data_IF_198994135001
#
_entry.id   IF_198994135001
#
_cell.length_a   1.000
_cell.length_b   1.000
_cell.length_c   1.000
_cell.angle_alpha   90.00
_cell.angle_beta   90.00
_cell.angle_gamma   90.00
#
_symmetry.space_group_name_H-M   'P 1'
#
loop_
_entity.id
_entity.type
_entity.pdbx_description
1 polymer ?
#
# COMPACT_ATOMS: atom_id res chain seq x y z
N UNK A 1 5.84 0.42 5.39
CA UNK A 1 5.02 -1.05 6.56
C UNK A 1 5.49 -2.25 6.13
N UNK A 2 5.40 -3.26 6.73
CA UNK A 2 5.47 -4.63 6.74
C UNK A 2 4.44 -5.69 6.71
N UNK A 3 3.85 -5.62 5.43
CA UNK A 3 2.59 -6.43 5.40
C UNK A 3 2.17 -7.80 4.79
N UNK A 4 2.39 -8.52 5.51
CA UNK A 4 1.85 -9.91 5.60
C UNK A 4 0.50 -10.33 5.16
N UNK A 5 -0.12 -11.84 4.98
CA UNK A 5 -1.00 -11.97 4.19
C UNK A 5 -1.38 -13.48 4.96
N UNK A 6 -2.48 -13.76 5.83
CA UNK A 6 -2.49 -14.42 6.49
C UNK A 6 -4.53 -14.55 6.93
N UNK A 7 -4.75 -15.28 5.73
CA UNK A 7 -6.47 -14.62 5.57
C UNK A 7 -7.03 -15.55 6.26
N UNK A 8 -8.11 -15.29 7.24
CA UNK A 8 -8.90 -16.44 8.46
C UNK A 8 -10.29 -16.61 7.37
N UNK A 9 -9.44 -17.82 6.97
CA UNK A 9 -10.55 -18.73 5.87
C UNK A 9 -11.55 -19.72 6.61
N UNK A 10 -11.54 -20.15 7.89
CA UNK A 10 -12.06 -20.69 8.90
C UNK A 10 -13.15 -20.33 9.74
N UNK A 11 -12.80 -18.23 9.81
CA UNK A 11 -13.60 -17.24 10.17
C UNK A 11 -14.95 -17.16 9.61
N UNK A 12 -16.21 -17.17 10.13
CA UNK A 12 -17.36 -16.97 9.98
C UNK A 12 -17.60 -16.22 9.02
N UNK A 13 -17.40 -14.88 9.24
CA UNK A 13 -17.13 -13.55 8.67
C UNK A 13 -16.95 -14.00 7.04
N UNK A 14 -15.57 -14.45 6.71
CA UNK A 14 -14.91 -14.85 5.62
C UNK A 14 -15.92 -16.07 5.15
N UNK A 15 -16.04 -17.05 5.39
CA UNK A 15 -17.49 -17.90 4.78
C UNK A 15 -18.51 -17.26 4.43
N UNK A 16 -19.00 -16.25 4.84
CA UNK A 16 -20.05 -15.71 4.71
C UNK A 16 -20.36 -15.04 3.02
N UNK A 17 -18.95 -15.12 2.65
CA UNK A 17 -18.61 -14.83 0.86
C UNK A 17 -19.15 -13.50 0.79
N UNK A 18 -19.38 -12.57 1.25
CA UNK A 18 -19.83 -11.32 0.98
C UNK A 18 -19.07 -10.21 0.62
N UNK A 19 -18.90 -9.30 -0.22
CA UNK A 19 -18.26 -8.39 -0.72
C UNK A 19 -18.89 -7.16 -0.51
N UNK A 20 -17.81 -6.01 -0.69
CA UNK A 20 -18.04 -4.55 -0.46
C UNK A 20 -17.36 -3.78 -2.03
N UNK A 21 -17.67 -3.05 -2.19
CA UNK A 21 -17.18 -1.70 -2.99
C UNK A 21 -16.47 -0.73 -1.94
N UNK A 22 -15.08 -0.72 -1.41
CA UNK A 22 -14.81 0.57 -0.35
C UNK A 22 -15.02 1.64 -0.54
N UNK A 23 -15.11 2.40 0.40
CA UNK A 23 -15.13 3.95 0.41
C UNK A 23 -14.68 4.46 1.16
N UNK A 24 -14.25 3.81 2.41
CA UNK A 24 -13.05 4.43 3.16
C UNK A 24 -12.32 3.35 4.12
N UNK A 25 -11.58 3.47 5.39
CA UNK A 25 -11.63 3.06 6.51
C UNK A 25 -11.54 3.22 7.73
N UNK A 26 -12.20 2.57 8.19
CA UNK A 26 -12.12 2.44 9.85
C UNK A 26 -10.85 2.33 10.43
N UNK A 27 -10.78 2.57 11.65
CA UNK A 27 -9.23 2.86 12.22
C UNK A 27 -9.94 2.06 13.90
N UNK A 28 -9.85 0.78 14.05
CA UNK A 28 -9.83 0.43 15.54
C UNK A 28 -8.30 -0.28 16.02
N UNK A 29 -8.82 0.08 17.67
CA UNK A 29 -7.55 -0.35 18.39
C UNK A 29 -8.02 -1.73 19.33
N UNK A 30 -7.43 -2.56 20.10
CA UNK A 30 -7.89 -4.05 20.25
C UNK A 30 -8.58 -4.18 21.86
N UNK A 31 -8.57 -2.67 22.28
CA UNK A 31 -9.05 -2.50 23.92
C UNK A 31 -8.51 -3.54 25.02
N UNK A 32 -7.22 -4.35 24.36
CA UNK A 32 -6.79 -5.36 25.69
C UNK A 32 -5.25 -4.62 25.34
N UNK A 33 -5.15 -5.25 26.73
CA UNK A 33 -3.32 -5.06 26.63
C UNK A 33 -2.40 -6.38 26.41
N UNK A 34 -2.70 -6.53 24.71
CA UNK A 34 -1.61 -7.19 24.68
C UNK A 34 -1.03 -6.86 23.16
N UNK A 35 -0.18 -6.10 23.09
CA UNK A 35 0.59 -5.67 21.66
C UNK A 35 1.28 -6.80 20.56
N UNK A 36 0.43 -8.08 21.23
CA UNK A 36 1.28 -9.47 20.42
C UNK A 36 -0.02 -9.79 18.96
N UNK A 37 0.57 -9.60 18.02
CA UNK A 37 0.31 -10.36 16.69
C UNK A 37 -0.72 -11.89 16.78
N UNK A 38 0.37 -12.67 17.74
CA UNK A 38 -0.36 -14.13 17.78
C UNK A 38 -1.46 -14.06 19.37
N UNK A 39 -2.43 -12.85 19.47
CA UNK A 39 -3.21 -13.31 20.51
C UNK A 39 -4.53 -13.05 19.23
N UNK A 40 -4.36 -13.04 18.23
CA UNK A 40 -5.33 -12.75 17.36
C UNK A 40 -5.38 -13.00 15.37
N UNK A 41 -4.24 -13.82 15.31
CA UNK A 41 -3.68 -13.99 13.69
C UNK A 41 -3.20 -15.62 14.18
N UNK A 42 -3.74 -16.51 13.35
CA UNK A 42 -3.33 -17.47 13.25
C UNK A 42 -3.84 -18.46 12.02
N UNK A 43 -3.12 -19.45 11.11
CA UNK A 43 -1.94 -20.05 11.86
C UNK A 43 -0.71 -18.97 11.93
N UNK A 44 0.23 -19.87 12.44
CA UNK A 44 1.74 -19.60 12.92
C UNK A 44 2.25 -19.47 11.69
N UNK A 45 3.12 -18.45 10.66
CA UNK A 45 3.80 -18.17 9.53
C UNK A 45 5.08 -18.58 9.70
N UNK A 46 5.78 -19.09 11.32
CA UNK A 46 7.27 -18.80 11.72
C UNK A 46 7.63 -17.63 11.67
N UNK A 47 6.35 -16.61 11.80
CA UNK A 47 6.98 -15.39 12.25
C UNK A 47 6.28 -14.86 13.63
N UNK A 48 4.70 -15.37 13.93
CA UNK A 48 4.11 -14.60 14.69
C UNK A 48 4.85 -15.39 15.78
N UNK A 49 5.17 -16.82 16.27
CA UNK A 49 5.57 -17.36 17.34
C UNK A 49 3.58 -18.13 17.50
N UNK A 50 3.57 -18.92 18.52
CA UNK A 50 2.84 -19.90 19.02
C UNK A 50 1.04 -18.80 19.03
N UNK A 51 0.11 -19.56 18.32
CA UNK A 51 -0.99 -18.39 17.97
C UNK A 51 -1.57 -18.72 19.83
N UNK A 52 -2.36 -17.52 20.72
CA UNK A 52 -3.33 -17.91 21.43
C UNK A 52 -4.46 -18.70 20.88
N UNK A 53 -5.38 -19.54 21.80
CA UNK A 53 -6.62 -19.74 21.84
C UNK A 53 -7.45 -18.65 21.33
N UNK A 54 -7.20 -17.65 21.55
CA UNK A 54 -8.36 -16.60 21.37
C UNK A 54 -8.25 -15.77 19.84
N UNK A 55 -7.35 -16.54 19.31
CA UNK A 55 -7.16 -15.86 17.53
C UNK A 55 -8.29 -15.30 17.45
N UNK A 56 -8.41 -15.10 16.02
CA UNK A 56 -9.78 -14.56 15.15
C UNK A 56 -10.14 -15.95 13.97
N UNK A 57 -8.85 -16.44 13.31
CA UNK A 57 -9.39 -17.70 12.38
C UNK A 57 -10.12 -18.93 13.27
N UNK A 58 -11.04 -18.22 13.42
CA UNK A 58 -11.79 -20.10 14.17
C UNK A 58 -13.65 -19.46 14.04
N UNK A 59 -14.31 -20.58 13.89
CA UNK A 59 -15.92 -20.42 13.78
C UNK A 59 -15.78 -19.96 15.25
N UNK A 60 -17.36 -19.09 14.53
CA UNK A 60 -18.27 -18.52 16.40
C UNK A 60 -17.79 -17.65 16.75
N UNK A 61 -16.85 -16.74 15.94
CA UNK A 61 -16.19 -15.56 16.12
C UNK A 61 -17.59 -14.00 15.35
N UNK A 62 -17.94 -13.30 16.38
CA UNK A 62 -18.84 -12.42 16.02
C UNK A 62 -17.84 -11.30 15.16
N UNK A 63 -16.82 -10.93 14.99
CA UNK A 63 -16.02 -9.71 14.72
C UNK A 63 -14.96 -10.24 13.79
N UNK A 64 -15.04 -9.53 12.55
CA UNK A 64 -13.54 -10.14 12.07
C UNK A 64 -13.74 -8.44 11.18
N UNK A 65 -11.66 -8.44 11.15
CA UNK A 65 -11.16 -7.19 10.49
C UNK A 65 -10.40 -7.32 9.08
N UNK A 66 -10.15 -6.48 8.68
CA UNK A 66 -9.50 -6.59 7.42
C UNK A 66 -7.84 -6.87 7.76
N UNK A 67 -7.49 -6.56 8.65
CA UNK A 67 -5.87 -6.49 9.38
C UNK A 67 -5.92 -6.38 10.65
N UNK A 68 -4.57 -6.87 10.89
CA UNK A 68 -3.88 -6.27 12.43
C UNK A 68 -2.76 -5.82 12.77
N UNK A 69 -2.62 -4.64 13.75
CA UNK A 69 -0.88 -4.37 12.94
C UNK A 69 -0.97 -4.30 14.98
N UNK A 70 0.55 -5.06 14.78
CA UNK A 70 1.18 -5.19 16.49
C UNK A 70 2.63 -6.06 16.66
N UNK A 71 2.97 -6.67 17.43
CA UNK A 71 4.30 -7.18 17.53
C UNK A 71 4.17 -8.24 16.85
N UNK A 72 5.38 -8.95 16.21
CA UNK A 72 5.35 -10.30 15.69
C UNK A 72 6.57 -11.04 17.04
N UNK A 73 6.73 -12.13 16.90
CA UNK A 73 7.28 -13.35 17.92
C UNK A 73 9.05 -12.25 18.18
N UNK A 74 9.62 -11.53 17.31
CA UNK A 74 10.78 -11.09 18.26
C UNK A 74 10.98 -9.27 18.75
N UNK A 75 9.59 -8.76 18.51
CA UNK A 75 8.93 -7.89 19.01
C UNK A 75 9.23 -6.29 17.63
N UNK A 76 9.33 -6.95 16.70
CA UNK A 76 9.05 -6.04 15.55
C UNK A 76 7.57 -5.68 15.08
N UNK A 77 7.28 -4.08 14.23
CA UNK A 77 6.01 -4.12 14.09
C UNK A 77 5.60 -4.35 12.67
N UNK A 78 4.09 -5.17 12.49
CA UNK A 78 3.86 -6.01 11.34
C UNK A 78 2.38 -5.22 11.05
N UNK A 79 1.76 -5.43 9.35
CA UNK A 79 0.62 -5.68 9.22
C UNK A 79 0.41 -7.22 8.72
N UNK A 80 -0.70 -7.62 9.00
CA UNK A 80 -1.43 -8.37 8.93
C UNK A 80 -2.20 -8.80 8.35
N UNK A 81 -2.64 -8.88 6.99
CA UNK A 81 -3.92 -8.53 6.12
C UNK A 81 -4.63 -9.86 6.13
N UNK A 82 -5.86 -9.70 7.07
CA UNK A 82 -6.98 -11.20 7.69
C UNK A 82 -7.88 -11.45 6.67
N UNK A 83 -8.85 -10.57 5.99
CA UNK A 83 -9.60 -10.58 5.42
C UNK A 83 -9.43 -9.67 3.67
N UNK A 84 -9.88 -10.40 2.56
CA UNK A 84 -9.64 -9.44 1.36
C UNK A 84 -10.19 -8.22 1.59
N UNK A 85 -9.37 -6.86 0.87
CA UNK A 85 -9.87 -5.67 1.05
C UNK A 85 -11.14 -5.53 0.65
N UNK A 86 -11.97 -6.01 -0.22
CA UNK A 86 -13.01 -6.14 -0.79
C UNK A 86 -14.13 -6.97 -0.27
N UNK A 87 -13.41 -7.55 0.78
CA UNK A 87 -14.63 -8.51 1.50
C UNK A 87 -15.51 -7.69 3.01
N UNK A 88 -16.92 -7.46 2.63
CA UNK A 88 -17.87 -6.89 4.09
C UNK A 88 -17.16 -7.83 5.58
N UNK A 89 -16.18 -6.73 6.13
CA UNK A 89 -15.95 -7.18 7.44
C UNK A 89 -17.23 -6.86 8.40
N UNK A 90 -16.91 -7.51 9.95
CA UNK A 90 -18.04 -7.17 10.31
C UNK A 90 -17.22 -6.95 12.19
N UNK A 91 -16.75 -5.77 11.93
CA UNK A 91 -16.10 -4.71 13.04
C UNK A 91 -16.77 -3.73 13.14
N UNK A 92 -18.04 -3.01 13.22
CA UNK A 92 -18.62 -1.86 13.25
C UNK A 92 -19.93 -2.58 13.89
N UNK A 93 -20.26 -3.33 13.79
CA UNK A 93 -22.09 -3.43 14.02
C UNK A 93 -23.17 -2.91 13.45
N UNK A 94 -22.81 -2.00 12.08
CA UNK A 94 -23.74 -1.17 11.46
C UNK A 94 -23.09 -1.40 9.97
N UNK A 95 -24.07 -0.37 9.14
CA UNK A 95 -23.85 0.33 7.85
C UNK A 95 -22.10 0.26 7.79
N UNK A 96 -21.33 1.00 8.01
CA UNK A 96 -20.31 0.61 7.66
C UNK A 96 -19.43 -0.63 7.92
N UNK A 97 -19.85 -1.45 8.26
CA UNK A 97 -19.75 -3.06 7.42
C UNK A 97 -19.61 -2.89 5.92
N UNK A 98 -20.56 -2.37 5.44
CA UNK A 98 -20.98 -2.50 3.91
C UNK A 98 -20.06 -1.69 2.79
N UNK A 99 -19.03 -1.07 3.70
CA UNK A 99 -18.30 0.52 2.97
C UNK A 99 -16.57 0.37 3.59
N UNK A 100 -16.60 0.46 4.40
CA UNK A 100 -15.25 0.63 4.91
C UNK A 100 -14.37 -0.78 5.18
N UNK A 101 -13.24 -0.63 4.53
CA UNK A 101 -12.24 -1.35 5.84
C UNK A 101 -11.45 -0.82 7.22
N UNK A 102 -12.02 -2.06 7.71
CA UNK A 102 -11.44 -2.08 8.93
C UNK A 102 -10.01 -2.46 9.41
N UNK A 103 -9.79 -1.84 10.23
CA UNK A 103 -7.87 -2.61 10.68
C UNK A 103 -7.90 -2.29 12.41
N UNK A 104 -7.43 -3.20 13.45
CA UNK A 104 -7.00 -3.12 14.47
C UNK A 104 -5.86 -3.08 14.69
N UNK A 105 -5.55 -2.30 15.64
CA UNK A 105 -4.24 -1.71 16.57
C UNK A 105 -4.25 -2.17 17.54
N UNK A 106 -3.55 -3.47 17.53
CA UNK A 106 -2.67 -4.38 18.91
C UNK A 106 -2.35 -2.65 19.97
N UNK A 107 -3.23 -2.97 21.59
CA UNK A 107 -2.60 -2.24 22.73
C UNK A 107 -1.66 -2.30 23.42
N UNK A 108 -1.39 -2.20 23.86
CA UNK A 108 -0.21 -2.37 25.22
C UNK A 108 -0.48 -1.79 26.22
N UNK A 109 -0.28 -1.40 27.49
CA UNK A 109 -0.66 -0.85 28.45
C UNK A 109 -0.92 0.85 28.54
N UNK A 110 -1.04 1.44 27.32
CA UNK A 110 -1.04 2.61 26.64
C UNK A 110 -0.18 3.77 26.63
N UNK A 111 1.08 3.01 27.56
CA UNK A 111 1.70 4.41 28.09
C UNK A 111 3.47 4.20 27.51
N UNK A 112 3.44 2.77 26.49
CA UNK A 112 4.83 3.27 26.02
C UNK A 112 4.88 3.82 24.61
N UNK A 113 5.36 4.80 24.99
CA UNK A 113 5.74 6.00 23.82
C UNK A 113 5.91 5.38 22.53
N UNK A 114 7.51 4.45 22.70
CA UNK A 114 8.11 3.62 21.30
C UNK A 114 7.16 2.94 21.07
N UNK A 115 6.59 1.74 21.48
CA UNK A 115 5.21 1.05 20.97
C UNK A 115 4.12 1.88 20.14
N UNK A 116 3.73 2.90 20.76
CA UNK A 116 2.79 3.50 20.29
C UNK A 116 3.11 4.68 18.77
N UNK A 117 4.23 5.47 18.73
CA UNK A 117 4.82 5.53 17.86
C UNK A 117 4.87 4.29 16.50
N UNK A 118 5.58 3.38 17.09
CA UNK A 118 5.77 2.45 15.97
C UNK A 118 4.48 1.72 15.26
N UNK A 119 3.00 1.74 16.34
CA UNK A 119 2.17 0.77 15.84
C UNK A 119 1.07 2.30 14.91
N UNK A 120 1.53 3.17 15.63
CA UNK A 120 0.45 4.71 14.97
C UNK A 120 1.26 4.79 13.53
N UNK A 121 2.58 4.97 13.20
CA UNK A 121 2.89 4.97 12.03
C UNK A 121 2.80 3.90 10.97
N UNK A 122 2.54 2.43 11.48
CA UNK A 122 2.32 1.37 10.35
C UNK A 122 0.98 1.37 10.36
N UNK A 123 0.17 2.01 11.32
CA UNK A 123 -1.40 2.24 10.82
C UNK A 123 -1.37 3.06 9.83
N UNK A 124 -0.88 4.37 9.83
CA UNK A 124 -0.84 5.57 8.79
C UNK A 124 -0.45 5.04 7.58
N UNK A 125 0.48 4.49 7.63
CA UNK A 125 0.94 3.82 6.38
C UNK A 125 0.41 2.84 5.61
N UNK A 126 -0.11 1.99 6.41
CA UNK A 126 -1.46 1.07 6.07
C UNK A 126 -2.32 1.72 5.73
N UNK A 127 -2.92 2.66 5.93
CA UNK A 127 -4.15 3.47 5.49
C UNK A 127 -4.06 4.52 4.28
N UNK A 128 -2.69 5.01 4.20
CA UNK A 128 -2.19 5.25 2.85
C UNK A 128 -2.02 4.73 1.69
N UNK A 129 -1.67 3.14 1.88
CA UNK A 129 -1.63 2.35 1.10
C UNK A 129 -3.21 2.15 0.63
N UNK A 130 -4.24 2.06 1.51
CA UNK A 130 -5.41 1.62 1.41
C UNK A 130 -6.48 2.71 0.87
N UNK A 131 -5.73 3.83 0.63
CA UNK A 131 -6.33 5.58 0.23
C UNK A 131 -6.29 5.14 -1.24
N UNK A 132 -4.02 4.83 -1.49
CA UNK A 132 -3.97 5.16 -2.93
C UNK A 132 -4.31 4.13 -3.79
N UNK A 133 -5.00 3.12 -2.86
CA UNK A 133 -5.68 1.95 -4.02
C UNK A 133 -6.37 2.17 -4.27
N UNK A 134 -7.29 2.79 -3.76
CA UNK A 134 -8.75 2.91 -3.99
C UNK A 134 -9.06 4.11 -4.82
N UNK A 135 -8.40 5.68 -4.24
CA UNK A 135 -8.30 6.34 -4.88
C UNK A 135 -8.97 7.61 -3.56
N UNK A 136 -8.67 7.32 -2.41
CA UNK A 136 -9.22 7.99 -1.73
C UNK A 136 -8.79 9.00 -1.34
N UNK A 137 -9.22 10.18 -0.78
CA UNK A 137 -8.61 11.50 -0.07
C UNK A 137 -8.94 11.48 1.51
N UNK A 138 -7.76 11.06 2.11
CA UNK A 138 -7.89 10.51 3.35
C UNK A 138 -8.20 11.59 4.30
N UNK A 139 -8.59 13.05 3.74
CA UNK A 139 -8.66 14.08 4.03
C UNK A 139 -9.96 14.75 4.13
N UNK A 140 -11.27 13.69 2.98
CA UNK A 140 -12.46 13.82 2.75
C UNK A 140 -13.33 13.58 4.24
N UNK A 141 -14.39 14.19 4.45
CA UNK A 141 -15.67 13.73 5.49
C UNK A 141 -16.16 12.41 4.96
N UNK A 142 -15.79 11.37 6.26
CA UNK A 142 -16.28 9.83 5.88
C UNK A 142 -15.19 8.91 5.37
N UNK A 143 -14.05 9.08 5.33
CA UNK A 143 -13.59 8.73 4.71
C UNK A 143 -12.46 7.28 5.17
N UNK A 144 -11.48 8.30 5.98
CA UNK A 144 -10.78 7.70 7.48
C UNK A 144 -11.49 8.06 8.78
N UNK A 145 -12.17 7.24 9.67
CA UNK A 145 -13.19 7.46 10.69
C UNK A 145 -12.70 6.72 11.56
N UNK A 146 -12.59 7.01 12.84
CA UNK A 146 -12.74 6.02 13.63
C UNK A 146 -14.07 5.28 14.23
N UNK A 147 -14.05 4.10 14.94
CA UNK A 147 -15.44 3.62 15.11
C UNK A 147 -16.76 4.35 15.69
N UNK A 148 -15.82 5.64 16.72
CA UNK A 148 -16.70 6.55 17.13
C UNK A 148 -17.22 7.39 16.33
N UNK A 149 -16.38 8.26 15.44
CA UNK A 149 -16.78 8.76 14.03
C UNK A 149 -17.95 8.15 13.64
N UNK A 150 -17.73 7.10 13.21
CA UNK A 150 -19.09 6.32 12.12
C UNK A 150 -20.20 5.78 12.93
N UNK A 151 -20.09 5.91 14.22
CA UNK A 151 -21.29 5.99 15.14
C UNK A 151 -21.92 7.00 15.29
N UNK A 152 -21.46 8.45 15.54
CA UNK A 152 -21.79 9.44 15.24
C UNK A 152 -22.66 9.83 14.02
N UNK A 153 -22.20 9.34 12.70
CA UNK A 153 -22.49 9.52 11.36
C UNK A 153 -24.09 8.30 11.04
N UNK A 154 -24.06 7.31 12.43
CA UNK A 154 -25.16 6.76 12.29
C UNK A 154 -25.17 5.02 11.65
N UNK A 155 -23.74 4.74 11.73
CA UNK A 155 -23.28 4.01 10.69
C UNK A 155 -21.97 2.58 11.36
N UNK A 156 -22.35 2.89 12.75
CA UNK A 156 -21.88 1.93 13.42
C UNK A 156 -22.66 1.63 15.17
N UNK A 157 -22.13 0.72 15.63
CA UNK A 157 -22.00 0.92 17.53
C UNK A 157 -21.66 1.71 18.02
N UNK A 158 -21.56 1.72 19.11
CA UNK A 158 -21.13 2.90 19.82
C UNK A 158 -19.80 2.16 20.96
N UNK A 159 -18.51 2.92 20.09
CA UNK A 159 -17.47 2.23 21.09
C UNK A 159 -16.17 3.01 20.65
N UNK A 160 -15.47 3.44 21.39
CA UNK A 160 -14.56 4.71 21.96
C UNK A 160 -13.32 4.24 21.02
N UNK A 161 -12.82 3.26 21.21
CA UNK A 161 -11.40 2.57 19.81
C UNK A 161 -10.44 3.61 19.89
N UNK A 162 -9.58 3.83 19.41
CA UNK A 162 -8.18 4.98 19.53
C UNK A 162 -8.29 6.45 20.23
N UNK A 163 -9.52 6.77 20.34
CA UNK A 163 -10.02 7.69 20.92
C UNK A 163 -8.98 7.80 22.77
N UNK A 164 -9.35 6.80 23.25
CA UNK A 164 -8.90 6.78 24.75
C UNK A 164 -7.11 6.61 24.63
N UNK A 165 -6.78 6.04 23.53
CA UNK A 165 -5.22 6.06 23.00
C UNK A 165 -4.77 7.05 23.13
N UNK A 166 -4.90 7.64 21.58
CA UNK A 166 -3.79 8.72 20.84
C UNK A 166 -4.20 10.06 21.98
N UNK A 167 -4.67 10.35 22.41
CA UNK A 167 -4.36 11.66 22.86
C UNK A 167 -4.06 11.56 24.11
N UNK A 168 -3.54 10.22 24.63
CA UNK A 168 -2.41 10.04 25.92
C UNK A 168 -0.59 10.57 25.09
N UNK A 169 -0.67 10.13 23.92
CA UNK A 169 0.58 10.29 23.28
C UNK A 169 0.54 11.87 22.60
N UNK A 170 -0.47 12.70 22.68
CA UNK A 170 -0.30 14.00 21.92
C UNK A 170 -1.04 14.21 20.54
N UNK A 171 -2.04 12.66 19.83
CA UNK A 171 -2.41 12.64 18.64
C UNK A 171 -4.17 12.61 18.72
N UNK A 172 -4.60 13.22 17.39
CA UNK A 172 -5.77 13.14 17.40
C UNK A 172 -5.92 12.57 16.02
N UNK A 173 -7.43 12.57 15.58
CA UNK A 173 -7.51 11.56 14.33
C UNK A 173 -7.42 12.57 12.98
N UNK A 174 -7.63 14.13 13.62
CA UNK A 174 -6.63 14.86 12.59
C UNK A 174 -5.40 15.27 12.07
N UNK A 175 -4.70 15.05 13.24
CA UNK A 175 -2.94 14.32 13.35
C UNK A 175 -2.99 13.16 12.41
N UNK A 176 -3.79 12.72 12.74
CA UNK A 176 -3.48 10.71 11.90
C UNK A 176 -3.80 11.33 10.36
N UNK A 177 -5.47 11.61 10.16
CA UNK A 177 -5.32 12.07 9.28
C UNK A 177 -4.41 12.47 8.16
N UNK A 178 -3.99 13.84 8.40
CA UNK A 178 -3.10 15.13 8.18
C UNK A 178 -1.64 14.16 7.85
N UNK A 179 -1.03 12.74 9.11
CA UNK A 179 -0.04 12.18 8.88
C UNK A 179 -0.12 11.40 7.49
N UNK A 180 -1.55 10.46 7.10
CA UNK A 180 -1.58 10.22 6.28
C UNK A 180 -1.82 10.25 4.92
N UNK A 181 -1.82 11.87 4.63
CA UNK A 181 -1.81 12.67 3.47
C UNK A 181 -0.30 12.80 3.08
N UNK A 182 0.02 13.24 4.05
CA UNK A 182 1.58 13.48 4.27
C UNK A 182 2.72 12.06 3.50
N UNK A 183 2.05 11.15 3.80
CA UNK A 183 2.96 10.19 3.50
C UNK A 183 2.76 9.76 2.26
N UNK A 184 1.21 10.04 1.75
CA UNK A 184 0.91 9.59 0.54
C UNK A 184 1.59 10.77 -0.56
N UNK A 185 1.67 11.99 -0.39
CA UNK A 185 2.69 13.34 -0.85
C UNK A 185 4.18 12.76 -1.00
N UNK A 186 4.49 11.97 0.32
CA UNK A 186 5.83 11.68 0.01
C UNK A 186 6.22 10.80 -0.98
N UNK A 187 5.21 9.34 -0.80
CA UNK A 187 5.65 8.75 -2.16
C UNK A 187 5.22 8.51 -3.52
N UNK A 188 4.43 9.62 -3.88
CA UNK A 188 4.06 10.18 -4.72
C UNK A 188 5.19 11.36 -5.28
N UNK A 189 5.74 12.03 -4.50
CA UNK A 189 6.79 12.85 -5.14
C UNK A 189 7.99 12.11 -5.45
N UNK A 190 8.52 10.95 -4.46
CA UNK A 190 9.46 9.74 -4.58
C UNK A 190 9.00 9.23 -6.32
N UNK A 191 8.31 8.97 -6.30
CA UNK A 191 7.89 7.88 -7.78
C UNK A 191 8.32 9.26 -8.74
N UNK A 192 7.67 10.74 -8.81
CA UNK A 192 7.79 11.30 -9.64
C UNK A 192 9.36 11.83 -10.06
N UNK A 193 10.11 11.65 -9.08
CA UNK A 193 11.35 12.28 -8.98
C UNK A 193 12.33 10.79 -9.64
N UNK A 194 11.94 9.72 -9.60
CA UNK A 194 12.74 8.49 -9.56
C UNK A 194 12.34 8.47 -11.16
N UNK A 195 10.83 9.09 -11.60
CA UNK A 195 10.39 8.82 -13.16
C UNK A 195 11.58 9.95 -14.41
N UNK A 196 11.74 11.21 -13.09
CA UNK A 196 12.58 12.35 -13.94
C UNK A 196 14.17 11.70 -13.80
N UNK A 197 14.52 11.19 -13.02
CA UNK A 197 15.80 10.85 -13.22
C UNK A 197 16.03 9.49 -14.08
N UNK A 198 15.07 8.71 -14.19
CA UNK A 198 15.22 7.40 -15.62
C UNK A 198 14.79 8.48 -16.76
N UNK A 199 14.04 9.55 -16.86
CA UNK A 199 14.35 9.84 -18.05
C UNK A 199 15.56 10.17 -19.05
N UNK A 200 16.33 11.43 -17.56
CA UNK A 200 17.55 12.05 -17.75
C UNK A 200 17.91 11.24 -18.12
N UNK A 201 18.67 10.13 -17.39
CA UNK A 201 19.49 8.75 -17.58
C UNK A 201 19.35 8.14 -19.40
N UNK A 202 18.16 8.13 -19.66
CA UNK A 202 17.80 7.42 -20.97
C UNK A 202 18.45 8.60 -22.29
N UNK A 203 17.78 9.88 -21.92
CA UNK A 203 18.10 11.07 -22.41
C UNK A 203 20.09 11.26 -22.80
N UNK A 204 20.46 11.06 -21.64
CA UNK A 204 22.05 11.18 -21.87
C UNK A 204 22.72 10.11 -22.35
N UNK A 205 21.91 8.61 -21.99
CA UNK A 205 22.18 7.34 -23.27
C UNK A 205 22.49 7.54 -24.93
N UNK A 206 21.06 8.25 -24.96
CA UNK A 206 20.89 8.71 -26.62
C UNK A 206 21.76 9.50 -27.13
N UNK A 207 22.52 10.27 -26.18
CA UNK A 207 23.11 11.73 -26.74
C UNK A 207 24.76 10.81 -27.17
N UNK A 208 25.26 10.26 -25.59
CA UNK A 208 26.05 9.90 -25.77
C UNK A 208 26.49 8.72 -26.95
N UNK A 209 25.26 8.01 -27.76
CA UNK A 209 25.07 7.11 -28.54
C UNK A 209 25.49 7.68 -30.03
N UNK A 210 24.50 8.93 -29.73
CA UNK A 210 24.58 9.89 -31.25
C UNK A 210 26.34 10.49 -31.64
N UNK A 211 27.10 10.50 -30.58
CA UNK A 211 28.02 11.28 -30.71
C UNK A 211 29.40 9.76 -30.66
N UNK A 212 28.73 8.38 -30.83
CA UNK A 212 29.54 7.59 -31.41
C UNK A 212 29.85 7.27 -32.86
N UNK A 213 31.11 7.50 -32.96
CA UNK A 213 31.28 7.32 -34.63
C UNK A 213 30.84 5.44 -35.28
N UNK A 214 30.72 5.51 -36.30
CA UNK A 214 29.99 3.79 -36.49
C UNK A 214 31.32 2.88 -36.09
N UNK A 215 30.64 1.85 -35.76
CA UNK A 215 31.44 0.62 -35.33
C UNK A 215 32.48 -0.03 -36.78
N UNK A 216 33.73 -0.54 -36.11
CA UNK A 216 34.39 -0.80 -37.22
C UNK A 216 34.02 -2.22 -38.52
N UNK A 217 33.46 -2.24 -37.84
CA UNK A 217 32.70 -3.25 -38.92
C UNK A 217 31.50 -2.59 -40.03
N UNK A 218 30.90 -1.50 -39.48
CA UNK A 218 29.96 -1.00 -40.32
C UNK A 218 30.17 -0.10 -41.18
N UNK A 219 31.64 0.62 -41.04
CA UNK A 219 32.23 1.71 -41.72
C UNK A 219 31.36 1.44 -43.24
N UNK A 220 32.29 0.79 -43.72
CA UNK A 220 32.06 0.27 -45.51
C UNK A 220 30.60 0.08 -45.59
N UNK A 221 29.72 -0.40 -44.91
CA UNK A 221 28.48 -0.65 -45.02
C UNK A 221 28.09 0.23 -45.02
N UNK A 222 27.55 1.13 -44.19
CA UNK A 222 27.24 2.40 -43.72
C UNK A 222 27.49 3.75 -45.12
N UNK A 223 28.61 3.35 -45.17
CA UNK A 223 29.20 4.49 -46.51
C UNK A 223 28.35 4.00 -48.34
N UNK A 224 28.47 2.81 -47.88
CA UNK A 224 27.38 2.03 -49.62
C UNK A 224 26.44 2.22 -49.44
N UNK A 225 25.30 2.37 -48.01
CA UNK A 225 24.21 2.77 -47.80
C UNK A 225 23.99 4.26 -47.74
N UNK A 226 24.62 4.95 -47.48
CA UNK A 226 24.86 6.30 -47.49
C UNK A 226 24.71 7.21 -48.97
N UNK A 227 25.84 6.46 -49.19
CA UNK A 227 26.27 6.47 -51.20
C UNK A 227 24.84 6.05 -51.95
N UNK A 228 23.88 5.54 -51.51
CA UNK A 228 22.95 5.13 -52.35
C UNK A 228 21.57 5.91 -51.91
N UNK A 229 21.81 6.92 -50.65
CA UNK A 229 20.58 7.44 -50.10
C UNK A 229 19.76 6.94 -49.23
N UNK A 230 20.08 5.91 -48.71
CA UNK A 230 19.35 5.05 -47.94
C UNK A 230 19.53 5.98 -46.36
N UNK A 231 20.66 6.45 -46.01
CA UNK A 231 20.78 7.01 -44.73
C UNK A 231 21.58 8.15 -45.32
N UNK A 232 21.58 9.38 -43.81
CA UNK A 232 22.20 10.53 -44.08
C UNK A 232 23.80 10.08 -43.17
N UNK A 233 24.00 8.61 -43.01
CA UNK A 233 25.55 8.23 -42.08
C UNK A 233 25.35 9.19 -40.20
N UNK A 234 24.29 9.75 -40.24
CA UNK A 234 24.46 10.21 -38.63
C UNK A 234 23.60 9.38 -37.83
N UNK A 235 24.85 9.62 -36.47
CA UNK A 235 24.35 8.95 -35.67
C UNK A 235 23.97 7.38 -35.43
N UNK A 236 25.05 7.00 -36.19
CA UNK A 236 25.59 5.46 -36.65
C UNK A 236 25.37 4.80 -35.36
N UNK A 237 25.29 4.79 -34.18
CA UNK A 237 24.94 3.95 -32.88
C UNK A 237 23.92 4.25 -31.93
N UNK A 238 23.01 5.03 -32.35
CA UNK A 238 21.37 5.14 -32.03
C UNK A 238 20.82 4.72 -32.54
N UNK A 239 20.16 4.75 -31.55
CA UNK A 239 18.64 3.43 -31.52
C UNK A 239 17.34 4.07 -32.64
N UNK A 240 17.04 3.22 -33.84
CA UNK A 240 16.16 3.80 -35.00
C UNK A 240 14.31 3.84 -34.62
N UNK A 241 13.92 4.38 -35.04
CA UNK A 241 12.53 4.61 -34.45
C UNK A 241 11.93 3.91 -35.64
N UNK A 242 11.26 2.89 -35.49
CA UNK A 242 9.97 2.02 -36.22
C UNK A 242 9.94 3.04 -37.51
N UNK A 243 9.57 4.29 -37.51
CA UNK A 243 9.44 5.38 -38.44
C UNK A 243 10.39 5.61 -39.74
N UNK A 244 11.79 5.74 -38.65
CA UNK A 244 12.80 5.53 -39.02
C UNK A 244 13.71 4.16 -40.39
N UNK A 245 13.20 3.41 -39.61
CA UNK A 245 13.66 1.51 -40.47
C UNK A 245 12.40 1.86 -41.50
N UNK A 246 11.29 2.25 -41.47
CA UNK A 246 10.72 2.07 -42.52
C UNK A 246 10.78 2.86 -43.52
N UNK A 247 10.91 3.69 -43.56
CA UNK A 247 11.50 4.73 -44.06
C UNK A 247 13.27 4.10 -45.13
N UNK A 248 14.15 3.60 -44.28
CA UNK A 248 15.10 2.86 -44.95
C UNK A 248 14.75 1.93 -45.46
N UNK A 249 14.29 1.27 -45.28
CA UNK A 249 13.53 0.12 -45.79
C UNK A 249 12.77 0.15 -47.20
N UNK A 250 11.73 1.41 -47.50
CA UNK A 250 11.20 2.01 -48.71
C UNK A 250 12.21 2.42 -49.93
N UNK A 251 13.23 3.01 -49.21
CA UNK A 251 14.67 3.51 -49.90
C UNK A 251 15.23 2.46 -50.87
N UNK A 252 14.69 1.12 -50.13
CA UNK A 252 16.00 -0.07 -50.97
C UNK A 252 15.63 -0.81 -51.97
N UNK A 253 14.13 -0.19 -52.29
CA UNK A 253 13.38 -0.73 -53.53
C UNK A 253 13.48 0.56 -54.63
#
# INVERSE_FOLDING_TARGET
MRLYKQIFTESDCYKAGKTIVPKGVIVHSTGANNPNLRRYVAPNDGILGEPSMSHWNQPGKSACVHAFIGKTADGTIATYQTLPWDMRGWHVGGYANNTHIGFEICEDDLKNESYFRAVYREAAELTAYLCQMYGFDPLAPGVVLTHAEAHELGWASNHGDVLHWFPKHGKTMDDFRADVARIMEEETMTEARIREIIRDELQKIETERADLGASPWAVGLLATAKAKGITDGSRPQSYATRQEVAIMVNAVK
#
